data_IF_973648327395
#
_entry.id   IF_973648327395
#
_cell.length_a   1.000
_cell.length_b   1.000
_cell.length_c   1.000
_cell.angle_alpha   90.00
_cell.angle_beta   90.00
_cell.angle_gamma   90.00
#
_symmetry.space_group_name_H-M   'P 1'
#
loop_
_entity.id
_entity.type
_entity.pdbx_description
1 polymer ?
#
# COMPACT_ATOMS: atom_id res chain seq x y z
N UNK A 1 10.24 12.01 1.24
CA UNK A 1 9.53 11.43 2.59
C UNK A 1 10.13 11.33 3.88
N UNK A 2 10.46 12.49 5.14
CA UNK A 2 11.42 12.30 5.64
C UNK A 2 10.44 12.38 7.20
N UNK A 3 10.81 11.43 8.40
CA UNK A 3 10.85 11.93 9.37
C UNK A 3 11.39 13.56 9.76
N UNK A 4 9.99 14.60 10.54
CA UNK A 4 10.96 15.76 11.26
C UNK A 4 10.82 15.90 12.64
N UNK A 5 9.63 14.61 13.09
CA UNK A 5 9.32 15.32 14.40
C UNK A 5 8.54 13.69 15.15
N UNK A 6 8.72 12.82 16.22
CA UNK A 6 8.29 12.18 16.65
C UNK A 6 7.62 12.69 18.28
N UNK A 7 6.14 12.69 18.51
CA UNK A 7 5.64 12.72 19.49
C UNK A 7 4.49 12.39 19.96
N UNK A 8 5.11 11.03 21.15
CA UNK A 8 3.75 10.10 21.54
C UNK A 8 3.83 9.30 20.78
N UNK A 9 2.37 8.79 20.02
CA UNK A 9 1.69 8.08 18.91
C UNK A 9 1.96 8.37 17.47
N UNK A 10 2.32 9.82 17.74
CA UNK A 10 2.35 10.68 16.58
C UNK A 10 3.87 11.18 15.38
N UNK A 11 3.73 10.58 14.70
CA UNK A 11 5.03 11.00 13.19
C UNK A 11 4.56 12.14 12.70
N UNK A 12 5.67 12.85 12.70
CA UNK A 12 4.81 14.22 11.76
C UNK A 12 6.36 13.70 10.47
N UNK A 13 5.82 14.34 9.31
CA UNK A 13 6.48 13.66 8.08
C UNK A 13 6.67 14.80 7.17
N UNK A 14 7.54 15.05 6.47
CA UNK A 14 7.88 16.60 5.55
C UNK A 14 7.91 15.30 4.26
N UNK A 15 6.68 15.75 3.04
CA UNK A 15 7.50 15.84 2.07
C UNK A 15 6.82 16.67 0.74
N UNK A 16 8.06 16.14 -0.32
CA UNK A 16 8.09 17.34 -1.85
C UNK A 16 6.76 17.46 -2.13
N UNK A 17 6.63 18.60 -2.83
CA UNK A 17 5.16 18.48 -3.89
C UNK A 17 5.77 17.28 -4.61
N UNK A 18 6.75 17.20 -5.22
CA UNK A 18 7.20 16.12 -6.13
C UNK A 18 6.51 14.17 -5.64
N UNK A 19 6.86 14.18 -4.78
CA UNK A 19 6.83 12.99 -3.68
C UNK A 19 5.36 13.11 -3.07
N UNK A 20 4.26 13.69 -2.86
CA UNK A 20 3.16 14.12 -2.43
C UNK A 20 2.64 13.63 -3.88
N UNK A 21 2.94 14.02 -4.77
CA UNK A 21 2.32 13.72 -6.35
C UNK A 21 2.29 12.06 -6.52
N UNK A 22 3.62 11.57 -6.72
CA UNK A 22 4.19 10.13 -6.74
C UNK A 22 2.76 9.66 -5.52
N UNK A 23 3.31 10.05 -4.56
CA UNK A 23 2.01 9.09 -3.28
C UNK A 23 0.51 9.34 -3.81
N UNK A 24 -0.09 10.01 -4.16
CA UNK A 24 -1.44 10.76 -4.63
C UNK A 24 -1.63 9.43 -5.37
N UNK A 25 -0.83 9.40 -6.58
CA UNK A 25 -0.87 8.97 -7.99
C UNK A 25 -1.17 6.96 -7.39
N UNK A 26 0.16 6.72 -7.03
CA UNK A 26 0.20 5.50 -6.62
C UNK A 26 -1.19 5.13 -5.31
N UNK A 27 -1.51 6.07 -4.40
CA UNK A 27 -2.62 5.52 -3.51
C UNK A 27 -3.84 5.67 -4.50
N UNK A 28 -3.89 6.35 -5.51
CA UNK A 28 -5.25 5.48 -6.37
C UNK A 28 -5.09 4.82 -7.13
N UNK A 29 -4.07 4.07 -7.21
CA UNK A 29 -4.34 2.41 -7.82
C UNK A 29 -5.12 1.59 -6.73
N UNK A 30 -5.26 1.81 -5.33
CA UNK A 30 -5.50 0.67 -4.62
C UNK A 30 -7.23 0.77 -4.58
N UNK A 31 -7.99 -0.82 -4.26
CA UNK A 31 -6.77 -1.87 -3.95
C UNK A 31 -6.57 -2.58 -5.34
N UNK A 32 -5.36 -3.69 -5.30
CA UNK A 32 -4.96 -3.93 -6.51
C UNK A 32 -5.12 -5.19 -6.61
N UNK A 33 -4.79 -5.90 -5.17
CA UNK A 33 -4.73 -7.32 -5.00
C UNK A 33 -6.20 -7.94 -4.82
N UNK A 34 -6.87 -8.77 -5.61
CA UNK A 34 -8.22 -9.56 -5.50
C UNK A 34 -8.24 -9.94 -4.33
N UNK A 35 -9.89 -10.05 -4.08
CA UNK A 35 -10.49 -10.52 -2.94
C UNK A 35 -10.49 -11.72 -2.91
N UNK A 36 -10.22 -12.65 -4.30
CA UNK A 36 -9.80 -13.94 -4.53
C UNK A 36 -9.11 -14.74 -4.26
N UNK A 37 -9.02 -15.85 -3.38
CA UNK A 37 -7.98 -16.42 -3.02
C UNK A 37 -8.19 -17.70 -3.26
N UNK A 38 -6.81 -18.69 -3.40
CA UNK A 38 -7.05 -20.02 -3.06
C UNK A 38 -7.51 -20.74 -2.29
N UNK A 39 -8.22 -22.20 -2.00
CA UNK A 39 -9.07 -22.71 -1.43
C UNK A 39 -7.84 -22.58 0.07
N UNK A 40 -8.34 -22.96 0.79
CA UNK A 40 -7.40 -22.69 2.28
C UNK A 40 -7.32 -24.29 2.78
N UNK A 41 -7.72 -25.28 2.16
CA UNK A 41 -7.29 -26.79 2.34
C UNK A 41 -7.70 -27.55 1.14
N UNK A 42 -7.43 -28.43 0.87
CA UNK A 42 -6.97 -29.82 -0.20
C UNK A 42 -8.06 -30.84 0.63
N UNK A 43 -8.15 -30.60 1.81
CA UNK A 43 -8.80 -32.03 2.47
C UNK A 43 -9.84 -31.38 3.61
N UNK A 44 -10.80 -30.91 3.30
CA UNK A 44 -11.79 -30.15 4.05
C UNK A 44 -12.79 -30.56 3.23
N UNK A 45 -14.26 -30.66 4.01
CA UNK A 45 -15.33 -31.05 2.78
C UNK A 45 -16.01 -29.73 1.93
N UNK A 46 -15.97 -30.37 0.79
CA UNK A 46 -16.49 -28.92 0.21
C UNK A 46 -17.46 -28.00 0.59
N UNK A 47 -18.11 -28.32 1.24
CA UNK A 47 -19.25 -27.53 1.59
C UNK A 47 -18.36 -26.64 2.70
N UNK A 48 -17.89 -27.27 4.04
CA UNK A 48 -17.09 -26.35 4.68
C UNK A 48 -15.69 -25.32 4.22
N UNK A 49 -15.51 -25.85 2.90
CA UNK A 49 -14.67 -24.61 2.40
C UNK A 49 -14.95 -23.88 1.56
N UNK A 50 -16.05 -24.20 1.19
CA UNK A 50 -17.09 -23.02 0.54
C UNK A 50 -17.39 -21.80 1.60
N UNK A 51 -17.65 -22.44 3.04
CA UNK A 51 -18.38 -21.42 3.90
C UNK A 51 -17.55 -20.67 4.30
N UNK A 52 -16.03 -21.06 4.68
CA UNK A 52 -14.60 -20.84 5.27
C UNK A 52 -14.06 -19.84 3.70
N UNK A 53 -14.26 -20.43 2.79
CA UNK A 53 -13.71 -19.00 1.86
C UNK A 53 -14.16 -17.92 1.47
N UNK A 54 -16.20 -18.02 1.70
CA UNK A 54 -16.68 -16.94 2.00
C UNK A 54 -16.51 -15.89 2.94
N UNK A 55 -16.29 -16.32 4.14
CA UNK A 55 -16.05 -15.80 5.57
C UNK A 55 -15.10 -14.89 4.85
N UNK A 56 -13.63 -15.60 4.84
CA UNK A 56 -12.40 -14.64 4.53
C UNK A 56 -12.73 -13.96 3.59
N UNK A 57 -13.28 -14.01 2.18
CA UNK A 57 -13.34 -13.20 1.36
C UNK A 57 -14.30 -11.60 1.57
N UNK A 58 -15.59 -12.06 2.57
CA UNK A 58 -16.14 -11.10 3.42
C UNK A 58 -15.26 -10.64 4.37
N UNK A 59 -14.74 -10.90 4.67
CA UNK A 59 -13.53 -10.33 5.77
C UNK A 59 -12.52 -9.08 5.45
N UNK A 60 -12.15 -10.00 3.95
CA UNK A 60 -10.90 -8.68 3.47
C UNK A 60 -12.02 -8.21 2.54
N UNK A 61 -13.22 -8.08 1.79
CA UNK A 61 -13.50 -7.10 1.40
C UNK A 61 -14.31 -5.79 2.56
N UNK A 62 -14.64 -6.20 3.77
CA UNK A 62 -14.49 -5.29 4.97
C UNK A 62 -13.03 -4.37 5.30
N UNK A 63 -12.47 -5.12 5.32
CA UNK A 63 -10.74 -5.55 5.84
C UNK A 63 -10.26 -3.65 4.66
N UNK A 64 -10.54 -3.70 3.55
CA UNK A 64 -10.02 -3.19 2.20
C UNK A 64 -10.99 -2.07 2.24
N UNK A 65 -12.46 -2.06 2.65
CA UNK A 65 -13.45 -0.95 2.55
C UNK A 65 -12.67 0.01 3.42
N UNK A 66 -12.19 -0.20 5.07
CA UNK A 66 -12.02 0.10 6.19
C UNK A 66 -10.89 1.04 5.63
N UNK A 67 -9.75 0.61 5.31
CA UNK A 67 -8.53 0.78 5.00
C UNK A 67 -8.76 1.92 3.63
N UNK A 68 -9.61 1.99 2.56
CA UNK A 68 -10.27 2.79 1.80
C UNK A 68 -10.56 3.98 2.29
N UNK A 69 -11.43 3.70 3.28
CA UNK A 69 -11.98 4.90 4.05
C UNK A 69 -10.80 5.52 4.85
N UNK A 70 -9.95 4.77 5.26
CA UNK A 70 -8.70 5.46 6.20
C UNK A 70 -7.60 6.56 5.03
N UNK A 71 -7.74 5.63 4.61
CA UNK A 71 -6.66 6.56 3.15
C UNK A 71 -7.34 7.55 2.58
N UNK A 72 -8.81 7.20 3.10
CA UNK A 72 -9.20 9.44 2.04
C UNK A 72 -9.08 10.35 3.47
N UNK A 73 -9.15 9.94 4.64
CA UNK A 73 -8.50 10.63 5.74
C UNK A 73 -6.99 10.83 5.83
N UNK A 74 -6.43 10.09 5.19
CA UNK A 74 -4.83 10.32 5.22
C UNK A 74 -4.53 11.58 4.47
N UNK A 75 -5.57 11.40 3.53
CA UNK A 75 -5.43 11.96 1.86
C UNK A 75 -5.84 13.70 2.89
N UNK A 76 -7.06 13.01 2.89
CA UNK A 76 -7.62 14.80 3.57
C UNK A 76 -6.54 15.20 4.49
N UNK A 77 -5.91 14.95 5.34
CA UNK A 77 -5.18 15.04 6.21
C UNK A 77 -3.80 15.88 5.60
N UNK A 78 -2.92 15.50 4.76
CA UNK A 78 -1.83 15.69 3.49
C UNK A 78 -2.58 16.98 2.64
N UNK A 79 -3.57 17.25 2.05
CA UNK A 79 -4.24 17.89 1.47
C UNK A 79 -4.41 19.60 2.58
N UNK A 80 -4.85 19.22 3.25
CA UNK A 80 -4.72 20.54 4.42
C UNK A 80 -4.02 20.83 4.83
N UNK A 81 -2.35 19.99 5.12
CA UNK A 81 -1.19 20.87 5.50
C UNK A 81 -0.66 21.83 4.95
N UNK A 82 0.06 22.49 5.87
CA UNK A 82 0.34 24.31 5.24
C UNK A 82 1.41 23.56 4.48
N UNK A 83 1.38 24.27 3.45
CA UNK A 83 2.42 23.73 2.09
C UNK A 83 3.85 24.82 2.57
N UNK A 84 5.10 24.93 2.10
CA UNK A 84 6.28 25.85 2.23
C UNK A 84 7.05 25.19 1.11
N UNK A 85 8.18 26.05 1.31
CA UNK A 85 9.20 25.86 -0.30
C UNK A 85 9.59 24.31 -0.03
N UNK A 86 9.78 23.38 1.64
CA UNK A 86 10.28 22.39 1.37
C UNK A 86 9.30 21.28 1.16
N UNK A 87 8.03 21.91 0.37
CA UNK A 87 6.99 21.02 0.84
C UNK A 87 5.80 20.68 1.99
N UNK A 88 4.83 19.89 2.00
CA UNK A 88 4.12 19.98 2.83
C UNK A 88 4.41 18.99 4.62
N UNK A 89 4.19 19.33 5.67
CA UNK A 89 4.34 18.69 6.74
C UNK A 89 3.03 18.37 7.03
N UNK A 90 3.00 16.92 7.45
CA UNK A 90 1.87 16.16 7.85
C UNK A 90 2.04 15.12 8.95
N UNK A 91 1.05 14.56 10.02
CA UNK A 91 1.38 13.31 10.79
C UNK A 91 0.58 12.47 10.89
N UNK A 92 0.82 11.38 11.09
CA UNK A 92 0.03 10.07 11.08
C UNK A 92 0.46 9.55 12.69
N UNK A 93 -0.71 9.38 13.38
CA UNK A 93 -0.49 8.54 13.95
C UNK A 93 0.23 6.85 13.68
N UNK A 94 -0.09 6.10 14.74
CA UNK A 94 0.38 5.03 14.45
C UNK A 94 -0.46 3.97 13.51
N UNK A 95 -1.97 4.01 13.99
CA UNK A 95 -2.92 3.05 13.47
C UNK A 95 -2.66 3.73 11.91
N UNK A 96 -3.30 5.33 11.67
CA UNK A 96 -2.78 5.62 10.12
C UNK A 96 -1.34 5.12 9.39
N UNK A 97 -0.38 5.15 10.45
CA UNK A 97 1.23 4.50 9.62
C UNK A 97 0.77 3.31 8.92
N UNK A 98 -0.18 2.36 10.14
CA UNK A 98 0.02 0.84 10.12
C UNK A 98 -0.69 0.40 8.62
N UNK A 99 -2.34 1.52 8.66
CA UNK A 99 -3.14 1.32 7.61
C UNK A 99 -2.11 1.63 6.11
N UNK A 100 -1.45 2.44 5.95
CA UNK A 100 -1.11 3.16 5.29
C UNK A 100 -0.11 2.26 4.33
N UNK A 101 0.67 1.40 5.44
CA UNK A 101 1.71 0.17 4.89
C UNK A 101 0.96 -0.69 4.45
N UNK A 102 -0.46 -1.60 4.97
CA UNK A 102 -1.38 -2.20 4.61
C UNK A 102 -1.92 -1.63 2.97
N UNK A 103 -1.89 -0.99 2.79
CA UNK A 103 -2.31 -0.13 1.53
C UNK A 103 -0.99 -0.50 0.31
N UNK A 104 -0.11 0.53 0.84
CA UNK A 104 1.15 0.27 0.04
C UNK A 104 1.71 -1.36 -0.48
N UNK A 105 1.15 -1.95 0.73
CA UNK A 105 1.27 -3.42 0.69
C UNK A 105 0.73 -3.96 -0.43
N UNK A 106 -0.22 -4.09 -0.11
CA UNK A 106 -1.54 -4.31 -1.26
C UNK A 106 -0.58 -3.99 -2.93
N UNK A 107 -0.57 -2.24 -2.88
CA UNK A 107 -0.44 -1.98 -4.68
C UNK A 107 1.28 -2.86 -5.03
N UNK A 108 1.94 -3.18 -3.87
CA UNK A 108 3.67 -3.53 -4.25
C UNK A 108 3.33 -4.91 -4.85
N UNK A 109 2.68 -5.70 -3.89
CA UNK A 109 1.95 -7.05 -3.82
C UNK A 109 1.13 -7.50 -5.74
N UNK A 110 0.24 -6.40 -5.96
CA UNK A 110 -0.84 -6.46 -7.22
C UNK A 110 -0.11 -6.34 -8.11
N UNK A 111 0.92 -5.45 -7.85
CA UNK A 111 1.79 -4.68 -8.91
C UNK A 111 2.77 -5.58 -9.43
N UNK A 112 3.49 -6.68 -8.33
CA UNK A 112 4.25 -7.90 -8.54
C UNK A 112 3.37 -8.98 -9.29
N UNK A 113 2.21 -9.07 -9.17
CA UNK A 113 1.35 -10.21 -9.88
C UNK A 113 1.06 -9.78 -10.98
N UNK A 114 0.56 -8.76 -11.24
CA UNK A 114 0.70 -7.87 -12.86
C UNK A 114 1.73 -8.31 -13.95
N UNK A 115 3.36 -8.47 -12.94
CA UNK A 115 3.99 -8.80 -13.70
C UNK A 115 4.60 -9.94 -14.01
N UNK A 116 3.58 -10.77 -13.62
CA UNK A 116 3.71 -12.40 -13.86
C UNK A 116 4.56 -12.66 -12.29
N UNK A 117 4.59 -11.87 -11.16
CA UNK A 117 4.99 -12.98 -9.72
C UNK A 117 6.82 -13.55 -10.72
N UNK A 118 7.56 -12.12 -10.88
CA UNK A 118 8.40 -12.63 -10.94
C UNK A 118 9.41 -13.45 -10.35
N UNK A 119 9.81 -14.34 -9.91
CA UNK A 119 11.08 -14.71 -8.92
C UNK A 119 12.38 -14.58 -8.92
N UNK A 120 12.96 -13.55 -7.48
CA UNK A 120 14.15 -13.53 -7.15
C UNK A 120 15.60 -14.40 -7.49
N UNK A 121 15.44 -15.48 -8.23
CA UNK A 121 16.40 -16.64 -8.41
C UNK A 121 16.31 -16.53 -10.12
N UNK A 122 15.37 -16.16 -10.69
CA UNK A 122 15.22 -16.57 -11.87
C UNK A 122 15.15 -14.94 -12.57
N UNK A 123 16.15 -13.50 -12.03
CA UNK A 123 16.11 -12.98 -12.87
C UNK A 123 16.80 -12.34 -13.93
N UNK A 124 15.17 -13.21 -15.08
CA UNK A 124 15.38 -12.42 -16.75
C UNK A 124 14.92 -10.81 -16.01
N UNK A 125 16.39 -9.95 -16.58
CA UNK A 125 15.44 -8.75 -16.33
C UNK A 125 14.10 -8.37 -17.03
N UNK A 126 13.20 -7.52 -16.39
CA UNK A 126 12.24 -7.36 -16.52
C UNK A 126 12.24 -6.58 -17.64
N UNK A 127 11.50 -6.53 -19.19
CA UNK A 127 12.13 -5.90 -20.05
C UNK A 127 11.24 -4.76 -19.47
N UNK A 128 11.46 -3.91 -19.61
CA UNK A 128 11.02 -2.29 -19.88
C UNK A 128 10.12 -2.31 -21.14
N UNK A 129 8.64 -2.74 -21.21
CA UNK A 129 8.06 -1.67 -22.27
C UNK A 129 7.26 -1.19 -21.69
N UNK A 130 6.17 -0.54 -22.56
CA UNK A 130 4.52 0.38 -22.22
C UNK A 130 3.59 -0.37 -21.16
N UNK A 131 3.71 -1.48 -21.22
CA UNK A 131 2.95 -2.36 -20.72
C UNK A 131 3.25 -2.74 -19.07
N UNK A 132 5.03 -2.86 -19.03
CA UNK A 132 5.28 -3.29 -17.93
C UNK A 132 5.76 -2.58 -16.92
N UNK A 133 5.89 -0.97 -17.62
CA UNK A 133 6.70 0.14 -17.16
C UNK A 133 5.77 1.34 -15.81
N UNK A 134 4.28 0.85 -15.93
CA UNK A 134 3.54 1.47 -14.94
C UNK A 134 3.31 0.22 -13.69
N UNK A 135 3.37 -0.64 -14.02
CA UNK A 135 3.49 -1.87 -13.10
C UNK A 135 4.83 -1.67 -12.32
N UNK A 136 6.06 -1.87 -12.87
CA UNK A 136 7.06 -1.89 -12.13
C UNK A 136 7.77 -0.52 -11.53
N UNK A 137 6.90 0.71 -12.29
CA UNK A 137 6.90 1.92 -10.82
C UNK A 137 6.10 2.15 -10.09
N UNK A 138 5.08 1.28 -10.02
CA UNK A 138 4.11 1.29 -8.77
C UNK A 138 4.74 0.25 -7.58
N UNK A 139 5.27 -0.78 -8.08
CA UNK A 139 6.12 -1.67 -7.39
C UNK A 139 6.86 -1.13 -6.82
N UNK A 140 8.28 -0.39 -6.80
CA UNK A 140 9.31 0.02 -7.55
C UNK A 140 8.60 1.25 -5.91
N UNK A 141 7.80 2.39 -6.35
CA UNK A 141 7.99 3.79 -5.66
C UNK A 141 6.77 3.23 -4.22
N UNK A 142 6.16 2.03 -4.91
CA UNK A 142 5.07 2.00 -2.83
C UNK A 142 6.65 1.42 -2.17
N UNK A 143 7.63 0.49 -2.89
CA UNK A 143 8.42 0.16 -1.93
C UNK A 143 9.35 1.54 -0.92
N UNK A 144 9.47 2.36 -1.82
CA UNK A 144 10.32 3.58 -1.16
C UNK A 144 9.65 4.35 -0.15
N UNK A 145 8.22 3.97 -0.23
CA UNK A 145 7.29 4.84 0.86
C UNK A 145 7.39 3.63 1.87
N UNK A 146 7.26 2.79 1.91
CA UNK A 146 7.06 1.66 2.78
C UNK A 146 8.53 1.88 3.58
N UNK A 147 9.25 1.87 3.02
CA UNK A 147 10.97 2.33 3.57
C UNK A 147 11.00 3.58 4.45
N UNK A 148 10.52 4.57 4.01
CA UNK A 148 10.55 5.47 4.92
C UNK A 148 9.60 5.44 5.86
N UNK A 149 8.17 4.96 5.57
CA UNK A 149 7.44 4.84 7.16
C UNK A 149 8.08 3.37 8.02
N UNK A 150 8.82 2.63 7.78
CA UNK A 150 9.15 0.95 8.21
C UNK A 150 10.71 2.42 8.97
N UNK A 151 11.21 3.03 8.87
CA UNK A 151 12.30 3.96 9.33
C UNK A 151 11.77 4.74 10.41
N UNK A 152 10.62 5.17 10.06
CA UNK A 152 10.27 6.11 10.94
C UNK A 152 9.65 5.52 12.48
N UNK A 153 9.46 3.93 12.23
CA UNK A 153 8.91 3.59 13.43
C UNK A 153 10.10 2.44 14.52
N UNK A 154 11.56 2.88 13.74
CA UNK A 154 12.80 2.41 14.49
C UNK A 154 13.08 3.82 15.17
#
# INVERSE_FOLDING_TARGET
MKIIKSDGDKLTFQITKIEKRLLFDLLALYPLVPALFQPLSRTANPADIQADQRLLEESLAAHKQENKKQLGVIIDQINRSQESAGGCRFSLSSDQIEGLLQVLNDIRVGSWQKLGSPDAPQKKAIELNEQNAHNTWAMEVAGLFQMALLSARD
#
